data_IF_215870978016
#
_entry.id   IF_215870978016
#
_cell.length_a   1.000
_cell.length_b   1.000
_cell.length_c   1.000
_cell.angle_alpha   90.00
_cell.angle_beta   90.00
_cell.angle_gamma   90.00
#
_symmetry.space_group_name_H-M   'P 1'
#
loop_
_entity.id
_entity.type
_entity.pdbx_description
1 polymer ?
#
# COMPACT_ATOMS: atom_id res chain seq x y z
N UNK A 1 -21.44 -55.64 -32.02
CA UNK A 1 -20.62 -54.72 -32.87
C UNK A 1 -21.59 -53.28 -32.36
N UNK A 2 -20.73 -52.22 -32.39
CA UNK A 2 -20.51 -51.14 -32.32
C UNK A 2 -21.16 -50.08 -30.55
N UNK A 3 -19.76 -49.60 -30.16
CA UNK A 3 -19.45 -48.63 -29.31
C UNK A 3 -20.36 -47.35 -29.91
N UNK A 4 -20.69 -46.28 -28.69
CA UNK A 4 -19.83 -45.09 -28.49
C UNK A 4 -21.47 -44.50 -28.19
N UNK A 5 -21.24 -43.33 -27.33
CA UNK A 5 -20.01 -42.46 -26.77
C UNK A 5 -20.77 -42.28 -25.42
N UNK A 6 -19.94 -42.59 -24.28
CA UNK A 6 -19.96 -41.60 -23.44
C UNK A 6 -19.05 -40.49 -23.13
N UNK A 7 -19.17 -39.69 -23.03
CA UNK A 7 -18.58 -38.49 -22.85
C UNK A 7 -18.56 -36.72 -23.63
N UNK A 8 -19.54 -36.25 -22.68
CA UNK A 8 -19.01 -34.69 -22.31
C UNK A 8 -18.54 -34.48 -20.94
N UNK A 9 -17.82 -34.72 -20.31
CA UNK A 9 -17.23 -34.05 -19.05
C UNK A 9 -17.39 -32.25 -19.76
N UNK A 10 -18.86 -31.60 -18.97
CA UNK A 10 -18.66 -30.42 -19.06
C UNK A 10 -17.33 -30.03 -18.13
N UNK A 11 -16.69 -29.39 -18.52
CA UNK A 11 -15.27 -28.71 -17.91
C UNK A 11 -16.30 -28.06 -16.83
N UNK A 12 -16.86 -27.87 -15.39
CA UNK A 12 -17.17 -27.79 -14.32
C UNK A 12 -16.28 -26.21 -14.11
N UNK A 13 -16.75 -25.09 -14.98
CA UNK A 13 -15.69 -23.96 -14.20
C UNK A 13 -15.77 -23.74 -12.80
N UNK A 14 -15.26 -24.48 -12.00
CA UNK A 14 -15.53 -24.16 -10.63
C UNK A 14 -15.35 -22.59 -10.57
N UNK A 15 -16.34 -21.61 -10.35
CA UNK A 15 -16.49 -20.27 -10.07
C UNK A 15 -16.24 -20.52 -8.99
N UNK A 16 -15.71 -20.09 -8.06
CA UNK A 16 -16.02 -19.74 -6.55
C UNK A 16 -16.76 -18.62 -6.54
N UNK A 17 -17.54 -18.88 -5.23
CA UNK A 17 -18.46 -17.53 -5.41
C UNK A 17 -17.74 -16.35 -4.38
N UNK A 18 -18.44 -14.98 -5.56
CA UNK A 18 -17.64 -13.73 -5.23
C UNK A 18 -17.44 -13.29 -3.88
N UNK A 19 -18.39 -13.62 -2.84
CA UNK A 19 -17.82 -13.38 -1.05
C UNK A 19 -16.47 -13.93 -1.18
N UNK A 20 -16.21 -15.72 -1.15
CA UNK A 20 -15.05 -16.26 -1.24
C UNK A 20 -13.99 -15.44 -1.50
N UNK A 21 -14.17 -15.39 -2.70
CA UNK A 21 -12.91 -14.37 -3.21
C UNK A 21 -12.34 -13.00 -2.53
N UNK A 22 -13.78 -12.29 -2.45
CA UNK A 22 -13.14 -11.34 -1.49
C UNK A 22 -12.73 -11.42 0.24
N UNK A 23 -13.24 -12.54 1.04
CA UNK A 23 -12.87 -12.77 1.90
C UNK A 23 -11.20 -13.50 2.30
N UNK A 24 -10.82 -13.89 0.77
CA UNK A 24 -9.41 -14.01 0.53
C UNK A 24 -8.75 -12.77 0.41
N UNK A 25 -8.98 -11.84 0.14
CA UNK A 25 -8.32 -10.89 -0.04
C UNK A 25 -7.33 -10.63 1.14
N UNK A 26 -5.70 -10.74 0.71
CA UNK A 26 -4.56 -10.50 1.79
C UNK A 26 -4.60 -9.12 2.64
N UNK A 27 -4.85 -9.46 3.75
CA UNK A 27 -4.78 -7.75 4.17
C UNK A 27 -3.54 -7.34 4.38
N UNK A 28 -2.43 -7.84 4.01
CA UNK A 28 -1.14 -7.48 3.62
C UNK A 28 -1.05 -6.00 2.80
N UNK A 29 -1.53 -5.70 1.90
CA UNK A 29 -1.75 -4.42 1.19
C UNK A 29 -1.86 -3.14 2.28
N UNK A 30 -3.35 -3.65 2.95
CA UNK A 30 -3.51 -2.53 3.55
C UNK A 30 -2.80 -2.46 4.91
N UNK A 31 -2.58 -3.52 5.32
CA UNK A 31 -1.26 -3.40 6.34
C UNK A 31 0.42 -2.78 6.13
N UNK A 32 0.55 -2.98 4.74
CA UNK A 32 1.84 -2.50 4.51
C UNK A 32 1.74 -0.80 4.28
N UNK A 33 0.55 -0.42 3.71
CA UNK A 33 0.01 1.13 3.46
C UNK A 33 0.27 1.94 4.57
N UNK A 34 -0.20 0.90 5.81
CA UNK A 34 -0.80 1.39 7.58
C UNK A 34 0.92 1.76 7.75
N UNK A 35 1.37 0.59 8.00
CA UNK A 35 2.83 0.79 8.06
C UNK A 35 3.88 1.92 7.81
N UNK A 36 3.75 1.67 6.38
CA UNK A 36 4.46 3.40 5.94
C UNK A 36 3.83 4.56 6.04
N UNK A 37 2.33 5.12 6.82
CA UNK A 37 2.34 5.97 7.30
C UNK A 37 2.36 6.32 8.68
N UNK A 38 2.73 5.20 9.27
CA UNK A 38 3.81 4.82 10.45
C UNK A 38 4.97 5.46 10.37
N UNK A 39 5.79 5.03 9.38
CA UNK A 39 7.21 5.52 9.43
C UNK A 39 7.41 6.41 8.83
N UNK A 40 6.52 6.96 7.77
CA UNK A 40 6.61 8.69 7.60
C UNK A 40 6.42 9.71 8.68
N UNK A 41 5.35 9.02 9.57
CA UNK A 41 5.15 9.70 10.81
C UNK A 41 6.18 9.77 12.17
N UNK A 42 7.02 7.97 12.30
CA UNK A 42 8.32 8.76 12.87
C UNK A 42 9.66 9.50 12.82
N UNK A 43 9.86 9.67 10.75
CA UNK A 43 10.83 10.24 10.39
C UNK A 43 10.80 11.85 10.76
N UNK A 44 9.22 11.96 10.41
CA UNK A 44 8.97 13.39 10.62
C UNK A 44 9.10 13.74 12.10
N UNK A 45 8.88 12.88 13.19
CA UNK A 45 9.22 13.33 14.61
C UNK A 45 11.07 13.40 14.82
N UNK A 46 11.21 12.00 14.26
CA UNK A 46 13.31 12.58 14.57
C UNK A 46 13.80 13.52 13.90
N UNK A 47 13.28 13.94 12.45
CA UNK A 47 13.42 15.26 11.67
C UNK A 47 13.35 16.44 12.49
N UNK A 48 11.60 16.88 13.69
CA UNK A 48 11.66 17.38 14.45
C UNK A 48 12.62 17.90 15.61
N UNK A 49 12.98 16.59 16.34
CA UNK A 49 14.11 16.13 17.36
C UNK A 49 15.19 16.58 16.82
N UNK A 50 15.57 16.29 15.45
CA UNK A 50 16.66 16.92 15.15
C UNK A 50 17.24 18.16 15.11
N UNK A 51 16.19 19.15 14.82
CA UNK A 51 16.16 20.58 14.85
C UNK A 51 16.37 21.11 15.82
N UNK A 52 15.84 20.34 16.77
CA UNK A 52 15.59 20.49 18.36
C UNK A 52 17.20 20.96 18.54
N UNK A 53 17.88 19.42 18.48
CA UNK A 53 19.06 19.26 18.93
C UNK A 53 20.35 20.04 18.08
N UNK A 54 19.54 20.24 17.28
CA UNK A 54 20.62 21.65 16.00
C UNK A 54 20.62 23.21 16.64
N UNK A 55 19.04 23.44 17.19
CA UNK A 55 19.35 24.34 17.74
C UNK A 55 20.40 24.65 19.23
N UNK A 56 20.01 23.73 19.65
CA UNK A 56 21.01 23.41 21.08
C UNK A 56 22.66 23.88 20.87
N UNK A 57 22.76 23.17 19.87
CA UNK A 57 24.37 22.95 19.37
C UNK A 57 24.54 21.65 19.62
N UNK A 58 23.84 20.81 20.10
CA UNK A 58 23.86 19.25 20.37
C UNK A 58 24.15 18.27 19.05
N UNK A 59 23.82 18.90 17.79
CA UNK A 59 23.70 18.19 16.35
C UNK A 59 24.15 19.33 15.40
N UNK A 60 25.12 18.66 14.83
CA UNK A 60 25.29 19.08 13.46
C UNK A 60 24.62 19.60 12.60
N UNK A 61 23.99 20.76 12.05
CA UNK A 61 23.50 21.15 10.82
C UNK A 61 23.13 20.09 9.60
N UNK A 62 24.33 19.25 9.15
CA UNK A 62 24.38 18.72 8.11
C UNK A 62 23.58 17.36 8.69
N UNK A 63 23.89 16.78 9.96
CA UNK A 63 23.47 15.43 10.56
C UNK A 63 21.68 16.07 10.48
N UNK A 64 21.10 17.20 10.85
CA UNK A 64 19.95 17.18 11.20
C UNK A 64 18.99 17.66 9.58
N UNK A 65 20.29 18.11 8.87
CA UNK A 65 19.28 18.21 7.50
C UNK A 65 19.07 16.66 6.73
N UNK A 66 19.81 15.79 6.74
CA UNK A 66 19.76 14.26 6.60
C UNK A 66 18.66 14.09 7.02
N UNK A 67 18.18 14.28 8.30
CA UNK A 67 17.04 13.70 8.60
C UNK A 67 15.52 14.44 8.25
N UNK A 68 15.66 15.49 8.28
CA UNK A 68 14.86 16.75 7.81
C UNK A 68 14.69 16.28 6.19
N UNK A 69 16.02 15.86 5.26
CA UNK A 69 15.72 14.90 3.75
C UNK A 69 14.69 13.75 4.04
N UNK A 70 14.96 12.94 4.65
CA UNK A 70 14.88 11.96 4.59
C UNK A 70 13.37 11.66 5.01
N UNK A 71 12.73 12.29 6.11
CA UNK A 71 11.29 12.87 6.19
C UNK A 71 10.34 13.23 4.98
N UNK A 72 10.97 14.27 4.56
CA UNK A 72 10.18 14.84 3.55
C UNK A 72 10.20 14.36 2.23
N UNK A 73 11.42 13.40 1.70
CA UNK A 73 11.34 12.39 0.76
C UNK A 73 10.23 11.26 0.85
N UNK A 74 10.08 10.73 2.64
CA UNK A 74 9.12 9.83 2.82
C UNK A 74 8.06 9.87 2.32
N UNK A 75 7.65 11.18 3.08
CA UNK A 75 6.28 11.52 2.59
C UNK A 75 6.09 11.92 1.09
N UNK A 76 6.98 12.40 0.64
CA UNK A 76 6.46 12.72 -0.81
C UNK A 76 5.89 11.77 -1.73
N UNK A 77 6.87 10.48 -1.20
CA UNK A 77 6.71 9.12 -1.91
C UNK A 77 5.05 8.66 -1.40
N UNK A 78 4.77 8.88 0.11
CA UNK A 78 3.60 8.42 0.68
C UNK A 78 2.40 9.25 -0.47
N UNK A 79 2.22 10.31 0.07
CA UNK A 79 2.09 11.33 -1.07
C UNK A 79 1.42 10.85 -2.12
N UNK A 80 2.47 10.38 -3.18
CA UNK A 80 2.09 9.73 -4.38
C UNK A 80 1.39 8.34 -4.50
N UNK A 81 1.35 7.53 -4.01
CA UNK A 81 0.74 6.22 -3.07
C UNK A 81 -0.41 6.51 -2.91
N UNK A 82 -0.65 7.61 -2.10
CA UNK A 82 -1.76 8.01 -1.63
C UNK A 82 -2.87 8.18 -2.49
N UNK A 83 -2.42 9.22 -4.16
CA UNK A 83 -2.86 9.44 -4.90
C UNK A 83 -3.23 8.60 -6.16
N UNK A 84 -2.38 7.64 -6.20
CA UNK A 84 -2.44 6.54 -6.86
C UNK A 84 -3.76 4.92 -6.13
N UNK A 85 -3.71 5.15 -5.05
CA UNK A 85 -5.02 3.98 -4.16
C UNK A 85 -6.08 5.06 -4.43
N UNK A 86 -6.28 6.25 -4.26
CA UNK A 86 -7.56 7.01 -4.71
C UNK A 86 -7.49 6.81 -6.00
N UNK A 87 -7.10 7.09 -6.89
CA UNK A 87 -7.22 7.14 -8.86
C UNK A 87 -7.71 5.65 -8.53
N UNK A 88 -7.28 4.19 -8.04
CA UNK A 88 -7.37 2.93 -8.42
C UNK A 88 -8.70 3.17 -8.00
N UNK A 89 -9.42 3.78 -6.84
CA UNK A 89 -10.85 3.74 -5.73
C UNK A 89 -11.93 3.94 -7.10
N UNK A 90 -11.67 5.16 -7.57
CA UNK A 90 -12.19 6.04 -8.23
C UNK A 90 -12.30 5.01 -9.47
N UNK A 91 -11.41 4.69 -10.08
CA UNK A 91 -11.94 3.82 -11.54
C UNK A 91 -13.04 2.60 -11.27
N UNK A 92 -12.44 1.53 -10.07
CA UNK A 92 -13.66 1.03 -9.71
C UNK A 92 -14.95 1.26 -9.65
N UNK A 93 -15.12 2.75 -8.83
CA UNK A 93 -16.56 3.35 -8.70
C UNK A 93 -16.75 3.59 -10.10
N UNK A 94 -16.11 3.47 -11.16
CA UNK A 94 -16.66 3.98 -12.59
C UNK A 94 -17.04 2.98 -13.37
N UNK A 95 -16.28 1.99 -12.79
CA UNK A 95 -17.31 0.85 -13.67
C UNK A 95 -18.24 -0.08 -13.22
N UNK A 96 -18.60 0.51 -12.10
CA UNK A 96 -20.19 -0.14 -11.63
C UNK A 96 -21.17 0.85 -11.76
N UNK A 97 -21.12 1.80 -12.65
CA UNK A 97 -22.57 2.81 -13.26
C UNK A 97 -22.70 2.02 -14.65
#
# INVERSE_FOLDING_TARGET
MMNGIKGINRISLKTEPLPEKISRRNPEFAERIKSAVLDVNEKQQIADDSIEKVIKGEMEIHEGMMDIGKAETSLKILAQVRNKVMAAYNEIMRMQI
#
